data_IF_391832694771
#
_entry.id   IF_391832694771
#
_cell.length_a   1.000
_cell.length_b   1.000
_cell.length_c   1.000
_cell.angle_alpha   90.00
_cell.angle_beta   90.00
_cell.angle_gamma   90.00
#
_symmetry.space_group_name_H-M   'P 1'
#
loop_
_entity.id
_entity.type
_entity.pdbx_description
1 polymer ?
#
# COMPACT_ATOMS: atom_id res chain seq x y z
N UNK A 1 -26.39 1.60 0.48
CA UNK A 1 -24.88 0.86 0.41
C UNK A 1 -23.98 2.00 1.22
N UNK A 2 -23.48 1.76 2.42
CA UNK A 2 -22.62 2.32 3.37
C UNK A 2 -21.20 2.01 2.37
N UNK A 3 -20.44 3.80 2.12
CA UNK A 3 -18.96 3.38 1.82
C UNK A 3 -18.30 3.97 2.25
N UNK A 4 -17.17 3.24 2.73
CA UNK A 4 -15.83 3.57 3.55
C UNK A 4 -15.74 5.28 3.63
N UNK A 5 -15.24 5.73 4.47
CA UNK A 5 -15.19 7.21 4.62
C UNK A 5 -13.93 7.79 4.22
N UNK A 6 -13.30 8.45 3.37
CA UNK A 6 -12.26 8.99 3.31
C UNK A 6 -11.03 9.66 4.94
N UNK A 7 -10.21 9.74 5.14
CA UNK A 7 -9.56 9.40 3.74
C UNK A 7 -8.60 8.17 3.96
N UNK A 8 -8.19 7.42 2.79
CA UNK A 8 -7.86 6.48 2.49
C UNK A 8 -5.99 6.34 2.12
N UNK A 9 -4.95 5.80 2.50
CA UNK A 9 -3.65 5.12 1.81
C UNK A 9 -3.43 3.89 2.01
N UNK A 10 -1.89 3.74 1.02
CA UNK A 10 -1.73 2.29 1.06
C UNK A 10 0.03 2.54 1.31
N UNK A 11 0.33 2.24 2.38
CA UNK A 11 1.80 2.41 3.06
C UNK A 11 2.11 1.05 3.50
N UNK A 12 3.85 0.83 3.00
CA UNK A 12 4.14 -1.14 3.72
C UNK A 12 4.83 -1.01 4.30
N UNK A 13 4.67 -1.91 5.56
CA UNK A 13 5.77 -2.24 6.48
C UNK A 13 7.12 -2.41 5.32
N UNK A 14 8.30 -1.81 5.82
CA UNK A 14 9.42 -1.92 4.89
C UNK A 14 10.15 -3.44 5.74
N UNK A 15 9.92 -3.77 6.72
CA UNK A 15 9.98 -5.37 7.42
C UNK A 15 9.43 -6.52 7.47
N UNK A 16 8.26 -6.22 6.49
CA UNK A 16 7.38 -7.19 6.11
C UNK A 16 7.20 -7.27 4.96
N UNK A 17 8.20 -7.11 3.52
CA UNK A 17 8.04 -7.37 2.08
C UNK A 17 9.34 -7.77 2.00
N UNK A 18 9.45 -8.76 0.73
CA UNK A 18 10.59 -9.48 0.79
C UNK A 18 11.87 -8.66 0.30
N UNK A 19 13.53 -9.27 0.36
CA UNK A 19 14.70 -8.38 -0.19
C UNK A 19 13.97 -8.05 -1.35
N UNK A 20 14.45 -7.07 -1.99
CA UNK A 20 14.18 -6.52 -3.36
C UNK A 20 12.84 -5.50 -3.63
N UNK A 21 12.03 -6.38 -2.86
CA UNK A 21 10.50 -5.95 -3.24
C UNK A 21 10.10 -4.47 -2.76
N UNK A 22 11.44 -3.56 -1.99
CA UNK A 22 11.26 -2.69 -1.62
C UNK A 22 10.90 -1.61 -2.77
N UNK A 23 12.69 -2.20 -3.83
CA UNK A 23 12.98 -1.12 -4.78
C UNK A 23 11.79 -1.33 -6.06
N UNK A 24 11.39 -2.58 -6.05
CA UNK A 24 9.88 -3.01 -7.02
C UNK A 24 8.88 -1.87 -6.93
N UNK A 25 8.69 -1.66 -5.43
CA UNK A 25 7.32 -1.24 -5.12
C UNK A 25 7.69 0.60 -5.36
N UNK A 26 8.42 0.89 -4.62
CA UNK A 26 8.50 2.43 -5.04
C UNK A 26 8.95 2.92 -6.36
N UNK A 27 9.03 1.99 -7.34
CA UNK A 27 9.34 1.93 -8.81
C UNK A 27 8.04 1.97 -9.18
N UNK A 28 7.30 1.69 -8.75
CA UNK A 28 5.75 1.49 -9.52
C UNK A 28 4.56 2.18 -8.53
N UNK A 29 4.64 2.35 -7.46
CA UNK A 29 4.17 3.83 -6.46
C UNK A 29 3.91 4.97 -7.37
N UNK A 30 3.22 5.99 -7.43
CA UNK A 30 3.21 7.75 -7.55
C UNK A 30 2.89 8.36 -6.69
N UNK A 31 2.72 9.36 -6.64
CA UNK A 31 2.20 10.46 -6.19
C UNK A 31 2.79 10.32 -4.20
N UNK A 32 4.27 9.56 -4.13
CA UNK A 32 4.48 8.77 -2.43
C UNK A 32 4.37 9.97 -2.35
N UNK A 33 3.66 10.09 -0.71
CA UNK A 33 4.09 10.74 0.28
C UNK A 33 5.45 10.58 1.24
N UNK A 34 6.10 9.15 1.05
CA UNK A 34 7.61 9.21 1.58
C UNK A 34 7.32 7.64 1.10
N UNK A 35 9.29 6.56 1.31
CA UNK A 35 9.19 5.32 1.05
C UNK A 35 7.95 4.92 0.96
N UNK A 36 7.74 3.96 -0.21
CA UNK A 36 6.79 2.70 0.18
C UNK A 36 4.88 2.90 0.94
N UNK A 37 4.85 4.45 0.43
CA UNK A 37 3.38 5.27 1.11
C UNK A 37 3.44 5.65 0.10
N UNK A 38 2.01 5.85 -0.52
CA UNK A 38 1.08 6.09 -1.23
C UNK A 38 -0.10 7.44 -0.61
N UNK A 39 -0.58 8.44 -2.06
CA UNK A 39 -0.88 9.51 -1.23
C UNK A 39 -2.09 9.30 -0.26
N UNK A 40 -2.32 10.32 0.12
CA UNK A 40 -3.72 9.89 0.95
C UNK A 40 -4.82 10.46 -0.22
N UNK A 41 -5.93 9.69 -0.21
CA UNK A 41 -6.94 10.09 -0.99
C UNK A 41 -7.71 10.23 0.08
N UNK A 42 -8.85 11.57 -0.53
CA UNK A 42 -9.41 12.22 0.06
C UNK A 42 -11.00 12.09 -0.15
N UNK A 43 -11.31 11.48 -1.66
CA UNK A 43 -12.32 11.59 -2.72
C UNK A 43 -12.91 10.13 -2.45
N UNK A 44 -14.11 9.90 -2.81
CA UNK A 44 -14.75 8.42 -2.65
C UNK A 44 -14.40 7.54 -4.42
N UNK A 45 -14.67 6.71 -4.00
CA UNK A 45 -14.44 6.08 -5.16
C UNK A 45 -12.76 6.13 -5.77
N UNK A 46 -12.20 7.20 -5.30
CA UNK A 46 -10.47 7.05 -5.70
C UNK A 46 -10.01 5.60 -6.29
N UNK A 47 -9.15 5.75 -7.08
CA UNK A 47 -8.23 4.70 -7.03
C UNK A 47 -6.62 4.91 -7.34
N UNK A 48 -5.93 3.98 -6.69
CA UNK A 48 -4.44 3.93 -6.78
C UNK A 48 -3.73 3.04 -7.21
N UNK A 49 -2.97 2.58 -7.71
CA UNK A 49 -2.72 1.70 -8.74
C UNK A 49 -1.35 1.17 -8.40
N UNK A 50 -0.75 0.28 -8.29
CA UNK A 50 0.64 -0.23 -7.76
C UNK A 50 0.97 -1.73 -8.39
N UNK A 51 1.60 -1.48 -9.51
CA UNK A 51 2.27 -2.97 -10.28
C UNK A 51 3.32 -3.84 -9.27
N UNK A 52 3.00 -4.87 -9.37
CA UNK A 52 3.94 -6.16 -8.42
C UNK A 52 4.85 -6.92 -9.71
N UNK A 53 4.63 -6.36 -11.21
CA UNK A 53 5.53 -7.02 -12.11
C UNK A 53 6.87 -6.98 -11.55
N UNK A 54 8.17 -7.92 -11.53
CA UNK A 54 9.20 -8.26 -11.08
C UNK A 54 9.44 -8.02 -9.76
N UNK A 55 8.50 -8.17 -8.87
CA UNK A 55 8.46 -8.18 -7.19
C UNK A 55 8.65 -8.94 -7.15
N UNK A 56 9.48 -9.79 -6.21
CA UNK A 56 9.99 -11.23 -5.55
C UNK A 56 9.08 -12.18 -4.80
N UNK A 57 8.53 -12.59 -5.01
CA UNK A 57 7.68 -13.80 -4.21
C UNK A 57 7.78 -13.40 -3.17
N UNK A 58 6.99 -13.83 -1.91
CA UNK A 58 6.61 -13.59 -0.93
C UNK A 58 5.60 -12.67 -0.79
N UNK A 59 5.55 -12.54 1.11
CA UNK A 59 4.25 -11.64 1.78
C UNK A 59 4.64 -9.93 1.27
N UNK A 60 3.65 -9.06 1.23
CA UNK A 60 4.04 -7.90 0.89
C UNK A 60 2.83 -7.11 2.08
N UNK A 61 3.03 -6.80 3.27
CA UNK A 61 1.86 -6.17 4.54
C UNK A 61 1.66 -5.24 4.47
N UNK A 62 0.36 -3.99 4.36
CA UNK A 62 0.08 -3.08 3.80
C UNK A 62 -0.84 -2.45 5.59
N UNK A 63 -0.81 -1.30 5.37
CA UNK A 63 -1.74 -0.83 6.33
C UNK A 63 -2.05 0.93 5.47
N UNK A 64 -3.34 1.24 5.99
CA UNK A 64 -3.75 2.28 6.01
C UNK A 64 -3.51 3.32 6.93
N UNK A 65 -2.65 4.61 7.27
CA UNK A 65 -1.60 5.29 8.05
C UNK A 65 -2.71 5.74 9.10
N UNK A 66 -3.72 6.42 8.12
CA UNK A 66 -4.41 7.41 9.28
C UNK A 66 -5.81 6.32 10.35
N UNK A 67 -5.73 4.76 9.54
CA UNK A 67 -6.64 3.91 10.25
C UNK A 67 -5.76 2.25 10.44
N UNK A 68 -4.81 2.63 11.00
CA UNK A 68 -3.84 1.88 11.52
C UNK A 68 -3.78 1.82 13.00
N UNK A 69 -4.46 2.19 14.01
CA UNK A 69 -4.90 1.89 14.91
C UNK A 69 -6.14 0.99 15.53
N UNK A 70 -7.34 1.66 14.60
CA UNK A 70 -8.47 0.73 14.00
C UNK A 70 -8.20 -0.66 13.31
N UNK A 71 -7.30 -0.87 12.92
CA UNK A 71 -6.89 -1.78 12.02
C UNK A 71 -6.65 -2.46 10.79
N UNK A 72 -7.09 -1.27 9.75
CA UNK A 72 -6.54 -0.86 8.77
C UNK A 72 -5.25 -1.60 7.80
N UNK A 73 -5.51 -3.13 7.85
CA UNK A 73 -4.22 -3.61 7.34
C UNK A 73 -4.70 -4.38 6.78
N UNK A 74 -3.57 -4.68 5.74
CA UNK A 74 -4.04 -5.88 4.65
C UNK A 74 -2.39 -6.71 4.75
N UNK A 75 -2.45 -8.42 3.45
CA UNK A 75 -1.43 -9.06 3.26
C UNK A 75 -1.51 -9.10 1.52
N UNK A 76 -0.70 -9.16 1.12
CA UNK A 76 -0.72 -9.84 -0.37
C UNK A 76 0.13 -10.64 -0.67
N UNK A 77 -0.01 -11.87 -1.13
CA UNK A 77 0.81 -13.02 -1.71
C UNK A 77 1.28 -13.11 -2.73
N UNK A 78 2.54 -12.52 -3.16
CA UNK A 78 3.07 -12.74 -4.50
C UNK A 78 3.66 -14.29 -4.65
N UNK A 79 3.50 -14.55 -5.62
CA UNK A 79 3.55 -16.09 -5.95
C UNK A 79 4.66 -16.26 -7.48
#
# INVERSE_FOLDING_TARGET
MVKSGPPHNVAFWADSIPAGGADVLNGSMKETMAPLTGPLKVGIDETYKISFVGAPAGQYTYYCTPHLTFGMKGKITVE
#
